data_IF_059867278766
#
_entry.id   IF_059867278766
#
_cell.length_a   1.000
_cell.length_b   1.000
_cell.length_c   1.000
_cell.angle_alpha   90.00
_cell.angle_beta   90.00
_cell.angle_gamma   90.00
#
_symmetry.space_group_name_H-M   'P 1'
#
loop_
_entity.id
_entity.type
_entity.pdbx_description
1 polymer ?
#
# COMPACT_ATOMS: atom_id res chain seq x y z
N UNK A 1 12.87 20.34 5.35
CA UNK A 1 12.02 19.28 4.06
C UNK A 1 12.94 19.32 2.94
N UNK A 2 13.36 18.67 2.47
CA UNK A 2 13.70 18.41 0.82
C UNK A 2 13.05 17.39 -0.32
N UNK A 3 13.12 18.04 -1.16
CA UNK A 3 12.21 17.36 -2.01
C UNK A 3 12.80 15.88 -3.28
N UNK A 4 12.43 14.71 -2.43
CA UNK A 4 13.09 13.65 -3.31
C UNK A 4 11.69 12.63 -4.35
N UNK A 5 12.20 11.44 -4.43
CA UNK A 5 11.70 10.79 -5.36
C UNK A 5 11.12 9.71 -4.67
N UNK A 6 10.06 9.07 -4.66
CA UNK A 6 9.20 7.80 -3.99
C UNK A 6 10.70 6.54 -4.04
N UNK A 7 10.99 6.19 -4.97
CA UNK A 7 11.87 5.37 -4.77
C UNK A 7 13.10 5.69 -3.95
N UNK A 8 13.61 6.97 -3.82
CA UNK A 8 14.83 7.34 -3.20
C UNK A 8 14.43 7.73 -1.38
N UNK A 9 13.19 7.73 -1.48
CA UNK A 9 12.17 7.49 -0.33
C UNK A 9 12.64 6.36 0.54
N UNK A 10 12.06 5.10 -0.36
CA UNK A 10 12.04 3.75 0.33
C UNK A 10 13.73 3.40 0.58
N UNK A 11 14.27 3.59 -0.82
CA UNK A 11 15.92 3.46 -0.31
C UNK A 11 16.28 3.97 0.95
N UNK A 12 16.48 5.24 0.93
CA UNK A 12 16.79 5.99 2.35
C UNK A 12 16.39 5.53 3.80
N UNK A 13 14.97 4.82 3.30
CA UNK A 13 14.50 4.06 5.05
C UNK A 13 14.79 3.12 5.29
N UNK A 14 15.15 2.18 3.91
CA UNK A 14 15.93 0.71 3.79
C UNK A 14 17.52 1.16 4.50
N UNK A 15 17.92 1.71 3.98
CA UNK A 15 19.45 2.39 4.30
C UNK A 15 19.89 2.71 5.87
N UNK A 16 18.59 3.62 6.23
CA UNK A 16 18.67 4.10 7.19
C UNK A 16 18.74 3.62 8.36
N UNK A 17 17.48 2.42 8.49
CA UNK A 17 17.58 1.29 9.40
C UNK A 17 18.90 -0.01 9.03
N UNK A 18 18.83 0.20 8.20
CA UNK A 18 20.05 -0.93 8.41
C UNK A 18 21.77 -0.01 8.24
N UNK A 19 21.59 0.94 8.47
CA UNK A 19 22.66 1.37 9.12
C UNK A 19 23.00 1.51 11.07
N UNK A 20 21.70 1.26 11.29
CA UNK A 20 21.69 1.49 13.11
C UNK A 20 21.48 -0.13 13.43
N UNK A 21 20.97 -1.21 12.36
CA UNK A 21 21.01 -2.58 13.00
C UNK A 21 21.55 -3.58 11.96
N UNK A 22 22.96 -4.42 12.20
CA UNK A 22 23.37 -5.07 11.29
C UNK A 22 22.59 -6.58 11.03
N UNK A 23 21.81 -6.81 11.41
CA UNK A 23 20.36 -7.98 11.18
C UNK A 23 20.06 -7.61 10.20
N UNK A 24 19.54 -6.44 10.01
CA UNK A 24 18.56 -5.64 8.44
C UNK A 24 19.32 -6.40 7.57
N UNK A 25 19.14 -7.14 6.12
CA UNK A 25 20.18 -7.23 5.02
C UNK A 25 18.27 -6.66 4.23
N UNK A 26 18.94 -6.80 2.89
CA UNK A 26 18.09 -6.79 1.63
C UNK A 26 18.07 -7.89 1.14
N UNK A 27 17.69 -8.74 0.47
CA UNK A 27 17.43 -9.73 -0.43
C UNK A 27 16.05 -9.55 -1.58
N UNK A 28 16.24 -9.87 -2.81
CA UNK A 28 15.60 -10.53 -4.33
C UNK A 28 16.21 -10.43 -5.16
N UNK A 29 15.36 -10.02 -6.29
CA UNK A 29 15.72 -10.80 -7.64
C UNK A 29 16.31 -8.74 -8.18
N UNK A 30 17.69 -9.10 -8.43
CA UNK A 30 18.41 -8.18 -9.14
C UNK A 30 18.65 -6.97 -8.29
N UNK A 31 18.49 -7.22 -7.04
CA UNK A 31 18.44 -5.90 -5.64
C UNK A 31 19.84 -5.22 -5.93
N UNK A 32 20.88 -6.18 -5.65
CA UNK A 32 22.10 -6.07 -5.62
C UNK A 32 23.00 -5.34 -6.77
N UNK A 33 23.36 -6.60 -7.54
CA UNK A 33 24.29 -5.70 -9.45
C UNK A 33 23.87 -4.90 -10.06
N UNK A 34 22.47 -5.28 -10.35
CA UNK A 34 21.78 -4.53 -10.78
C UNK A 34 21.30 -3.12 -10.69
N UNK A 35 21.06 -2.54 -9.12
CA UNK A 35 20.98 -1.87 -8.69
C UNK A 35 19.11 -1.34 -8.59
N UNK A 36 18.77 -2.90 -8.50
CA UNK A 36 16.74 -2.81 -8.35
C UNK A 36 16.55 -2.48 -9.45
N UNK A 37 15.58 -3.31 -10.24
CA UNK A 37 14.83 -3.43 -11.61
C UNK A 37 14.61 -1.83 -11.88
N UNK A 38 13.87 -0.65 -10.58
CA UNK A 38 13.15 0.51 -10.32
C UNK A 38 14.12 1.41 -9.78
N UNK A 39 16.07 1.19 -9.62
CA UNK A 39 16.60 1.73 -8.84
C UNK A 39 16.23 2.22 -7.01
N UNK A 40 15.49 1.09 -6.88
CA UNK A 40 15.21 1.09 -5.56
C UNK A 40 16.37 1.03 -4.19
N UNK A 41 16.94 0.28 -4.69
CA UNK A 41 18.24 -0.44 -3.83
C UNK A 41 19.62 0.04 -4.29
N UNK A 42 19.60 1.33 -5.71
CA UNK A 42 20.91 2.11 -6.48
C UNK A 42 21.95 2.45 -5.09
N UNK A 43 23.12 1.76 -4.97
CA UNK A 43 24.13 2.40 -4.39
C UNK A 43 24.20 1.44 -2.85
N UNK A 44 23.11 0.38 -2.55
CA UNK A 44 23.32 -0.11 -1.40
C UNK A 44 24.08 -1.53 -1.27
N UNK A 45 24.17 -2.29 -2.73
CA UNK A 45 25.33 -2.80 -2.02
C UNK A 45 26.97 -2.23 -2.02
N UNK A 46 27.06 -1.36 -2.55
CA UNK A 46 28.22 -0.76 -2.55
C UNK A 46 28.62 0.11 -1.17
N UNK A 47 27.37 0.52 -0.48
CA UNK A 47 27.13 0.72 0.80
C UNK A 47 27.29 -0.55 2.47
N UNK A 48 26.69 -1.40 1.53
CA UNK A 48 26.74 -2.82 2.78
C UNK A 48 26.57 -3.90 2.93
N UNK A 49 27.53 -4.20 1.22
CA UNK A 49 28.11 -5.23 1.08
C UNK A 49 27.57 -6.42 0.42
N UNK A 50 27.58 -7.91 0.10
CA UNK A 50 27.23 -8.90 -0.26
C UNK A 50 26.64 -9.50 0.57
N UNK A 51 26.74 -9.13 1.71
CA UNK A 51 26.19 -10.14 2.64
C UNK A 51 25.14 -9.34 3.52
N UNK A 52 24.94 -8.04 2.38
CA UNK A 52 23.69 -7.55 3.13
C UNK A 52 22.79 -7.16 2.31
N UNK A 53 23.16 -7.05 1.05
CA UNK A 53 22.55 -6.75 0.06
C UNK A 53 22.88 -7.94 -1.00
N UNK A 54 21.69 -8.92 -1.42
CA UNK A 54 21.61 -10.03 -1.51
C UNK A 54 20.93 -10.42 -2.83
N UNK A 55 21.56 -10.80 -4.14
CA UNK A 55 20.96 -10.82 -5.00
C UNK A 55 20.16 -12.53 -5.36
N UNK A 56 18.95 -13.05 -5.83
CA UNK A 56 18.70 -14.23 -5.55
C UNK A 56 18.44 -14.63 -7.32
N UNK A 57 18.10 -15.64 -7.47
CA UNK A 57 17.16 -16.57 -8.24
C UNK A 57 15.86 -15.92 -8.76
N UNK A 58 15.67 -16.06 -9.81
CA UNK A 58 13.73 -16.09 -9.93
C UNK A 58 13.50 -17.28 -9.27
N UNK A 59 13.23 -17.33 -7.84
CA UNK A 59 12.58 -18.45 -7.22
C UNK A 59 11.95 -17.73 -5.70
N UNK A 60 10.80 -17.04 -5.90
CA UNK A 60 10.19 -16.31 -4.61
C UNK A 60 9.90 -17.12 -3.91
N UNK A 61 9.24 -18.83 -4.11
CA UNK A 61 9.17 -19.48 -3.07
C UNK A 61 10.68 -19.93 -2.13
N UNK A 62 11.82 -19.67 -2.78
CA UNK A 62 12.65 -20.27 -2.21
C UNK A 62 13.42 -18.68 -1.22
N UNK A 63 13.72 -17.79 -2.41
CA UNK A 63 14.41 -16.84 -1.48
C UNK A 63 12.92 -16.21 -0.24
N UNK A 64 11.48 -15.96 -0.06
CA UNK A 64 10.70 -15.94 0.67
C UNK A 64 11.13 -16.92 2.20
N UNK A 65 10.80 -18.31 1.63
CA UNK A 65 11.11 -19.21 2.56
C UNK A 65 12.58 -19.06 3.53
N UNK A 66 13.73 -18.43 3.17
CA UNK A 66 15.08 -18.41 3.53
C UNK A 66 14.50 -17.39 4.66
N UNK A 67 14.21 -16.25 3.76
CA UNK A 67 14.10 -14.64 4.69
C UNK A 67 13.14 -14.83 5.79
N UNK A 68 11.84 -16.01 5.43
CA UNK A 68 11.12 -16.25 7.11
C UNK A 68 12.33 -17.13 8.06
N UNK A 69 12.86 -17.86 7.48
CA UNK A 69 14.37 -18.87 8.28
C UNK A 69 15.08 -17.96 9.23
N UNK A 70 15.74 -17.56 7.88
CA UNK A 70 16.26 -16.14 9.03
C UNK A 70 15.88 -15.46 10.35
N UNK A 71 14.60 -14.90 9.80
CA UNK A 71 13.77 -14.13 10.80
C UNK A 71 13.27 -14.85 12.15
N UNK A 72 13.01 -16.08 11.75
CA UNK A 72 12.96 -16.87 13.07
C UNK A 72 14.74 -17.07 13.84
N UNK A 73 15.05 -16.74 12.94
CA UNK A 73 17.07 -17.27 13.85
C UNK A 73 17.49 -15.39 14.31
N UNK A 74 16.36 -14.54 14.39
CA UNK A 74 16.62 -13.37 14.94
C UNK A 74 17.55 -12.04 13.95
N UNK A 75 17.79 -12.85 12.57
CA UNK A 75 17.60 -11.27 11.55
C UNK A 75 16.62 -10.83 11.26
N UNK A 76 16.50 -9.51 10.28
CA UNK A 76 15.40 -8.68 9.92
C UNK A 76 15.58 -8.27 8.72
N UNK A 77 14.99 -9.26 8.01
CA UNK A 77 14.42 -9.48 6.52
C UNK A 77 14.14 -8.63 5.81
N UNK A 78 14.43 -8.00 4.60
CA UNK A 78 13.45 -6.87 3.80
C UNK A 78 13.42 -8.08 2.27
N UNK A 79 12.78 -8.76 2.31
CA UNK A 79 12.38 -9.38 0.86
C UNK A 79 11.98 -8.50 -0.23
N UNK A 80 12.33 -8.52 -1.54
CA UNK A 80 12.21 -7.69 -2.53
C UNK A 80 11.43 -8.27 -3.56
N UNK A 81 10.34 -8.20 -3.87
CA UNK A 81 9.41 -8.93 -5.00
C UNK A 81 9.66 -7.77 -6.35
N UNK A 82 10.67 -8.73 -7.48
CA UNK A 82 10.49 -7.44 -8.41
C UNK A 82 8.76 -6.56 -9.03
N UNK A 83 7.86 -7.91 -9.31
CA UNK A 83 6.47 -7.30 -8.22
C UNK A 83 5.65 -8.02 -7.81
N UNK A 84 5.12 -7.81 -7.08
CA UNK A 84 3.65 -8.61 -6.11
C UNK A 84 3.13 -9.29 -7.49
N UNK A 85 3.13 -9.40 -7.92
CA UNK A 85 2.08 -10.21 -8.81
C UNK A 85 2.20 -11.57 -8.99
N UNK A 86 4.21 -11.51 -8.71
CA UNK A 86 4.82 -12.73 -8.34
C UNK A 86 5.18 -12.91 -6.84
N UNK A 87 4.59 -12.82 -6.09
CA UNK A 87 4.16 -12.96 -4.53
C UNK A 87 3.43 -14.02 -4.42
N UNK A 88 2.26 -14.01 -5.41
CA UNK A 88 1.56 -15.91 -5.83
C UNK A 88 2.47 -16.88 -5.83
N UNK A 89 3.77 -16.57 -6.30
CA UNK A 89 4.76 -17.79 -6.29
C UNK A 89 5.42 -18.47 -4.95
N UNK A 90 5.52 -17.05 -3.81
CA UNK A 90 5.30 -17.53 -2.74
C UNK A 90 3.99 -17.46 -1.34
N UNK A 91 3.43 -17.79 -2.13
CA UNK A 91 2.16 -17.45 -1.60
C UNK A 91 1.67 -17.87 -0.01
N UNK A 92 2.33 -19.53 -0.33
CA UNK A 92 2.10 -20.58 0.56
C UNK A 92 3.68 -20.05 1.69
N UNK A 93 4.72 -19.43 1.72
CA UNK A 93 5.26 -19.18 2.57
C UNK A 93 4.96 -18.21 3.30
N UNK A 94 4.54 -17.16 2.71
CA UNK A 94 3.61 -15.71 3.20
C UNK A 94 2.56 -16.18 4.33
N UNK A 95 2.02 -17.03 4.14
CA UNK A 95 0.12 -16.76 4.25
C UNK A 95 0.17 -18.35 5.07
N UNK A 96 1.11 -19.14 4.84
CA UNK A 96 1.66 -20.48 5.88
C UNK A 96 3.07 -20.71 6.99
N UNK A 97 3.79 -19.90 6.40
CA UNK A 97 5.07 -19.65 7.06
C UNK A 97 4.93 -18.43 7.93
N UNK A 98 5.34 -17.11 7.29
CA UNK A 98 5.44 -16.32 8.04
C UNK A 98 3.88 -15.51 8.52
N UNK A 99 2.59 -15.39 8.57
CA UNK A 99 1.64 -15.14 9.04
C UNK A 99 1.48 -16.16 10.70
N UNK A 100 1.39 -17.38 10.49
CA UNK A 100 1.09 -18.68 11.28
C UNK A 100 2.30 -18.86 12.40
N UNK A 101 3.93 -18.88 11.82
CA UNK A 101 4.43 -19.32 12.68
C UNK A 101 4.43 -18.99 13.88
N UNK A 102 4.11 -17.81 14.71
CA UNK A 102 4.38 -17.53 15.90
C UNK A 102 2.95 -17.76 16.72
N UNK A 103 1.88 -18.18 15.78
CA UNK A 103 0.86 -18.65 17.03
C UNK A 103 0.82 -20.37 16.59
N UNK A 104 1.76 -21.07 15.81
CA UNK A 104 1.80 -22.65 16.01
C UNK A 104 3.22 -23.14 16.70
N UNK A 105 3.78 -21.71 16.91
CA UNK A 105 4.87 -22.06 18.01
C UNK A 105 4.91 -21.62 19.46
N UNK A 106 3.81 -21.21 19.64
CA UNK A 106 2.63 -20.98 21.30
C UNK A 106 3.71 -19.43 21.22
N UNK A 107 3.98 -18.52 20.30
CA UNK A 107 4.87 -17.55 20.68
C UNK A 107 5.91 -17.75 20.76
N UNK A 108 7.17 -18.43 20.55
CA UNK A 108 8.06 -18.85 20.30
C UNK A 108 9.16 -18.24 19.72
N UNK A 109 8.49 -18.50 18.44
CA UNK A 109 9.07 -17.57 17.44
C UNK A 109 8.54 -16.55 16.89
N UNK A 110 8.91 -14.93 16.78
CA UNK A 110 8.30 -13.86 15.70
C UNK A 110 8.99 -14.39 14.66
N UNK A 111 8.44 -13.13 13.52
CA UNK A 111 8.71 -13.57 12.21
C UNK A 111 8.83 -11.82 11.96
N UNK A 112 9.80 -11.16 11.97
CA UNK A 112 9.94 -9.78 11.96
C UNK A 112 10.75 -9.42 10.47
N UNK A 113 9.90 -9.81 9.66
CA UNK A 113 10.02 -9.35 7.89
C UNK A 113 9.12 -8.74 7.61
N UNK A 114 10.04 -7.89 6.14
CA UNK A 114 9.39 -6.97 5.35
C UNK A 114 9.10 -7.43 4.11
N UNK A 115 8.11 -8.24 3.35
CA UNK A 115 7.88 -8.36 1.80
C UNK A 115 7.42 -7.14 1.21
N UNK A 116 8.30 -6.54 0.29
CA UNK A 116 7.72 -5.36 -0.52
C UNK A 116 7.91 -5.39 -1.58
N UNK A 117 7.23 -4.82 -2.99
CA UNK A 117 7.51 -4.61 -4.37
C UNK A 117 5.81 -4.28 -4.53
N UNK A 118 6.12 -3.44 -6.10
CA UNK A 118 5.21 -2.78 -6.61
C UNK A 118 4.02 -3.30 -7.27
N UNK A 119 2.55 -2.78 -6.80
CA UNK A 119 1.18 -3.66 -6.96
C UNK A 119 0.15 -2.73 -8.11
N UNK A 120 -0.47 -3.09 -8.60
CA UNK A 120 -1.48 -2.74 -9.08
C UNK A 120 -0.98 -2.23 -10.79
N UNK A 121 -1.73 -1.62 -11.36
CA UNK A 121 -1.74 -1.11 -12.55
C UNK A 121 -0.09 -0.68 -12.82
N UNK A 122 0.89 -1.18 -13.95
CA UNK A 122 2.28 -0.71 -13.91
C UNK A 122 2.49 -0.77 -15.76
N UNK A 123 1.40 0.46 -16.05
CA UNK A 123 1.23 0.48 -17.18
C UNK A 123 0.50 -0.39 -18.50
N UNK A 124 1.53 -0.64 -19.58
CA UNK A 124 1.00 -1.58 -20.31
C UNK A 124 1.86 -2.70 -20.53
N UNK A 125 1.76 -3.61 -19.34
CA UNK A 125 2.03 -4.65 -19.01
C UNK A 125 1.33 -5.92 -18.88
N UNK A 126 -0.06 -5.71 -19.09
CA UNK A 126 -1.45 -6.57 -19.70
C UNK A 126 -1.63 -7.16 -17.80
N UNK A 127 -2.20 -8.26 -18.18
CA UNK A 127 -3.16 -9.08 -16.71
C UNK A 127 -2.28 -9.69 -15.91
N UNK A 128 -0.58 -10.05 -16.23
CA UNK A 128 -0.08 -10.80 -14.77
C UNK A 128 0.85 -10.07 -14.22
N UNK A 129 0.75 -8.42 -15.15
CA UNK A 129 1.73 -7.63 -14.46
C UNK A 129 1.47 -6.08 -13.79
N UNK A 130 -0.43 -6.38 -13.70
CA UNK A 130 -0.47 -5.15 -13.00
C UNK A 130 -2.16 -5.47 -11.86
N UNK A 131 -2.51 -6.64 -11.18
CA UNK A 131 -3.04 -7.27 -10.78
C UNK A 131 -2.74 -6.41 -8.88
N UNK A 132 -3.84 -6.16 -8.24
CA UNK A 132 -3.91 -5.67 -6.81
C UNK A 132 -4.37 -7.01 -5.91
N UNK A 133 -3.19 -7.27 -4.67
CA UNK A 133 -3.70 -8.25 -3.97
C UNK A 133 -3.21 -7.56 -2.66
N UNK A 134 -3.57 -6.32 -2.57
CA UNK A 134 -3.73 -5.80 -0.92
C UNK A 134 -5.17 -6.24 -0.41
N UNK A 135 -5.82 -7.08 -0.60
CA UNK A 135 -7.16 -7.79 -0.09
C UNK A 135 -7.17 -9.10 0.10
N UNK A 136 -6.32 -9.61 -0.81
CA UNK A 136 -6.03 -10.85 -0.04
C UNK A 136 -4.76 -11.21 0.79
N UNK A 137 -4.06 -10.29 0.81
CA UNK A 137 -2.79 -10.36 2.16
C UNK A 137 -3.61 -9.64 3.35
N UNK A 138 -4.44 -9.27 3.12
CA UNK A 138 -5.31 -8.16 4.36
C UNK A 138 -6.57 -8.74 4.98
N UNK A 139 -6.88 -9.79 3.89
CA UNK A 139 -7.49 -11.23 4.86
C UNK A 139 -6.68 -11.94 5.60
N UNK A 140 -5.65 -12.34 5.67
CA UNK A 140 -4.78 -13.24 6.10
C UNK A 140 -4.53 -12.73 7.61
N UNK A 141 -4.66 -13.23 9.21
CA UNK A 141 -4.45 -13.32 9.75
C UNK A 141 -3.28 -13.17 10.82
N UNK A 142 -2.64 -12.67 10.75
CA UNK A 142 -0.79 -12.07 11.04
C UNK A 142 -0.03 -11.86 10.56
N UNK A 143 -0.86 -10.56 9.45
CA UNK A 143 -0.02 -10.23 8.56
C UNK A 143 -0.42 -8.64 8.83
N UNK A 144 0.24 -7.65 8.72
CA UNK A 144 0.41 -6.13 8.75
C UNK A 144 0.31 -5.72 7.02
N UNK A 145 -0.77 -4.62 6.35
CA UNK A 145 -0.52 -4.60 5.04
C UNK A 145 -0.20 -3.44 4.79
N UNK A 146 0.37 -2.57 4.54
CA UNK A 146 0.87 -1.12 4.04
C UNK A 146 0.88 -0.73 2.75
N UNK A 147 0.06 0.27 2.24
CA UNK A 147 0.11 0.90 0.68
C UNK A 147 0.14 2.51 0.79
N UNK A 148 1.81 2.81 1.02
CA UNK A 148 2.04 4.32 0.97
C UNK A 148 1.47 5.08 -0.55
N UNK A 149 1.40 6.36 -0.55
CA UNK A 149 0.89 7.19 -1.59
C UNK A 149 1.71 8.15 -2.00
N UNK A 150 2.37 8.24 -1.03
CA UNK A 150 3.68 9.87 -1.36
C UNK A 150 4.97 9.17 -0.82
N UNK A 151 6.38 9.89 -1.03
CA UNK A 151 7.11 9.78 -0.77
C UNK A 151 7.37 9.98 0.81
N UNK A 152 6.49 11.08 1.41
CA UNK A 152 6.55 11.12 3.13
C UNK A 152 6.18 10.00 3.86
N UNK A 153 5.69 9.08 3.24
CA UNK A 153 4.74 8.41 3.59
C UNK A 153 4.97 6.79 3.65
N UNK A 154 5.99 6.82 2.40
CA UNK A 154 6.97 5.54 1.69
C UNK A 154 7.91 5.45 2.99
N UNK A 155 8.40 6.27 3.07
CA UNK A 155 9.95 6.64 4.31
C UNK A 155 9.69 6.59 5.56
N UNK A 156 8.71 7.07 6.17
CA UNK A 156 8.19 6.95 7.31
C UNK A 156 7.26 5.49 7.95
N UNK A 157 6.82 5.11 6.86
CA UNK A 157 6.29 4.02 7.10
C UNK A 157 6.86 2.69 6.91
N UNK A 158 7.72 2.85 5.96
CA UNK A 158 8.86 1.53 5.70
C UNK A 158 9.73 0.94 6.66
N UNK A 159 10.26 2.35 7.81
CA UNK A 159 11.11 2.16 8.61
C UNK A 159 10.58 1.31 9.71
N UNK A 160 8.68 2.16 9.70
CA UNK A 160 8.39 1.68 11.06
C UNK A 160 7.94 -0.14 10.76
N UNK A 161 7.75 -0.35 9.46
CA UNK A 161 7.63 -1.75 8.93
C UNK A 161 9.10 -2.53 9.08
N UNK A 162 10.01 -2.02 8.98
CA UNK A 162 11.63 -2.93 9.45
C UNK A 162 11.53 -2.80 10.65
N UNK A 163 11.22 -2.28 11.39
CA UNK A 163 11.21 -2.56 12.81
C UNK A 163 10.10 -3.31 13.56
N UNK A 164 9.18 -3.24 12.85
CA UNK A 164 7.95 -4.12 13.38
C UNK A 164 8.42 -5.41 14.15
N UNK A 165 7.96 -6.36 14.76
CA UNK A 165 7.66 -7.70 15.14
C UNK A 165 7.02 -8.83 14.68
N UNK A 166 6.19 -8.22 13.85
CA UNK A 166 5.53 -9.03 13.00
C UNK A 166 5.72 -9.13 11.34
N UNK A 167 5.45 -9.69 10.78
CA UNK A 167 5.45 -9.29 9.15
C UNK A 167 4.83 -8.87 9.05
N UNK A 168 5.42 -7.51 7.72
CA UNK A 168 4.84 -6.64 7.27
C UNK A 168 5.06 -6.64 5.77
N UNK A 169 3.74 -6.83 4.93
CA UNK A 169 3.48 -6.81 3.32
C UNK A 169 3.41 -5.16 3.22
N UNK A 170 4.39 -4.69 2.84
CA UNK A 170 4.43 -3.49 2.00
C UNK A 170 4.40 -3.32 0.40
N UNK A 171 3.22 -2.75 -0.08
CA UNK A 171 2.83 -2.52 -1.23
C UNK A 171 2.95 -1.19 -1.84
N UNK A 172 3.90 -1.22 -2.95
CA UNK A 172 4.21 0.19 -3.63
C UNK A 172 3.91 0.09 -4.91
N UNK A 173 4.10 1.30 -5.87
CA UNK A 173 3.73 1.45 -7.38
C UNK A 173 4.77 1.86 -7.87
N UNK A 174 4.82 0.82 -9.49
CA UNK A 174 6.11 1.25 -10.32
C UNK A 174 5.74 2.79 -10.61
N UNK A 175 4.37 3.09 -11.28
CA UNK A 175 4.19 4.30 -11.40
C UNK A 175 4.31 5.84 -10.49
N UNK A 176 4.75 4.76 -9.70
CA UNK A 176 5.28 6.11 -8.30
C UNK A 176 6.32 6.52 -7.88
N UNK A 177 7.64 5.60 -8.18
CA UNK A 177 8.45 5.49 -8.01
C UNK A 177 9.21 6.86 -8.72
N UNK A 178 8.91 7.39 -9.67
CA UNK A 178 9.51 8.49 -10.10
C UNK A 178 8.61 10.02 -9.38
N UNK A 179 7.93 9.86 -8.75
CA UNK A 179 7.04 11.27 -8.15
C UNK A 179 7.73 11.98 -7.03
N UNK A 180 7.84 12.99 -6.89
CA UNK A 180 8.94 12.99 -6.08
C UNK A 180 7.93 14.28 -4.99
N UNK A 181 8.34 14.64 -3.77
CA UNK A 181 7.48 14.52 -2.88
C UNK A 181 8.36 15.25 -1.49
N UNK A 182 8.22 16.42 -0.58
CA UNK A 182 8.93 17.17 0.63
C UNK A 182 9.36 15.78 1.55
N UNK A 183 9.78 15.47 1.84
CA UNK A 183 10.88 14.65 3.09
C UNK A 183 11.47 15.50 3.99
N UNK A 184 11.30 14.84 5.70
CA UNK A 184 12.17 15.32 6.27
C UNK A 184 13.94 15.10 6.30
N UNK A 185 14.83 15.80 6.49
CA UNK A 185 15.98 15.16 6.62
C UNK A 185 16.06 14.38 8.24
N UNK A 186 15.28 14.53 9.12
CA UNK A 186 15.44 14.02 9.92
C UNK A 186 15.04 12.57 9.99
N UNK A 187 15.16 11.59 11.33
CA UNK A 187 14.81 10.13 11.31
C UNK A 187 12.93 10.53 11.78
N UNK A 188 11.97 9.91 11.07
CA UNK A 188 10.88 9.94 11.92
C UNK A 188 10.06 8.79 11.45
N UNK A 189 9.53 7.96 12.05
CA UNK A 189 8.13 7.02 11.77
C UNK A 189 6.83 7.47 12.14
N UNK A 190 6.13 6.82 11.16
CA UNK A 190 4.84 6.58 11.14
C UNK A 190 4.57 5.70 11.62
N UNK A 191 3.32 5.53 12.06
CA UNK A 191 2.76 4.36 13.53
C UNK A 191 1.86 3.60 11.76
N UNK A 192 1.89 2.66 11.61
CA UNK A 192 1.25 1.65 11.17
C UNK A 192 0.15 1.45 11.54
N UNK A 193 -1.48 1.31 11.00
CA UNK A 193 -2.48 1.72 11.08
C UNK A 193 -3.28 2.65 11.67
N UNK A 194 -2.45 3.84 11.48
CA UNK A 194 -3.19 5.37 11.18
C UNK A 194 -3.33 5.41 9.95
N UNK A 195 -4.55 6.33 9.74
CA UNK A 195 -5.05 6.78 8.23
C UNK A 195 -4.59 8.58 8.66
N UNK A 196 -4.75 8.86 7.49
CA UNK A 196 -4.58 10.49 7.23
C UNK A 196 -5.68 11.33 6.62
N UNK A 197 -6.13 12.00 7.44
CA UNK A 197 -7.26 13.52 6.87
C UNK A 197 -5.91 14.94 5.83
N UNK A 198 -5.88 13.66 4.65
CA UNK A 198 -5.21 14.72 3.90
C UNK A 198 -6.08 16.09 3.57
N UNK A 199 -7.04 16.20 3.49
CA UNK A 199 -7.97 17.28 3.18
C UNK A 199 -9.00 17.39 3.92
N UNK A 200 -9.26 18.14 4.98
CA UNK A 200 -10.57 18.29 5.10
C UNK A 200 -12.03 19.05 4.61
N UNK A 201 -12.90 18.63 4.86
CA UNK A 201 -14.21 18.68 4.40
C UNK A 201 -15.55 18.53 5.10
N UNK A 202 -16.84 19.07 4.53
CA UNK A 202 -17.84 18.81 4.76
C UNK A 202 -19.03 17.95 4.62
N UNK A 203 -19.02 18.21 3.14
CA UNK A 203 -19.59 17.31 2.26
C UNK A 203 -19.85 16.32 1.92
N UNK A 204 -18.71 15.40 1.94
CA UNK A 204 -18.47 13.91 1.28
C UNK A 204 -17.15 13.29 1.95
N UNK A 205 -17.01 12.35 2.42
CA UNK A 205 -15.64 11.61 2.88
C UNK A 205 -15.36 10.93 1.74
N UNK A 206 -14.08 11.21 1.26
CA UNK A 206 -13.45 9.99 -0.12
C UNK A 206 -12.10 9.64 0.88
N UNK A 207 -12.62 8.05 0.48
CA UNK A 207 -11.76 7.34 0.97
C UNK A 207 -10.61 6.70 0.13
N UNK A 208 -9.31 6.31 -0.14
CA UNK A 208 -8.51 5.61 -0.94
C UNK A 208 -7.22 5.41 0.04
N UNK A 209 -6.35 4.85 -1.04
CA UNK A 209 -5.09 4.34 -0.31
C UNK A 209 -4.18 4.02 -1.58
N UNK A 210 -2.27 3.84 -1.26
CA UNK A 210 -1.52 3.82 -2.60
C UNK A 210 -1.96 5.04 -3.40
N UNK A 211 -1.17 4.48 -4.79
CA UNK A 211 -1.72 4.92 -6.21
C UNK A 211 -2.54 6.00 -6.36
N UNK A 212 -3.87 5.55 -5.66
CA UNK A 212 -4.97 5.90 -6.16
C UNK A 212 -5.44 7.16 -5.89
N UNK A 213 -4.33 7.52 -4.27
CA UNK A 213 -4.91 8.86 -3.86
C UNK A 213 -4.87 10.19 -4.86
N UNK A 214 -4.14 9.39 -6.32
CA UNK A 214 -3.68 10.75 -7.00
C UNK A 214 -5.24 11.16 -7.36
N UNK A 215 -5.77 10.12 -7.70
CA UNK A 215 -7.53 10.22 -8.58
C UNK A 215 -8.33 11.21 -7.69
N UNK A 216 -8.24 10.31 -6.46
CA UNK A 216 -9.49 11.05 -5.36
C UNK A 216 -8.76 12.50 -5.16
N UNK A 217 -7.82 13.09 -4.65
CA UNK A 217 -7.27 14.53 -4.56
C UNK A 217 -7.35 15.51 -5.85
N UNK A 218 -7.56 14.83 -7.01
CA UNK A 218 -7.18 15.52 -7.86
C UNK A 218 -9.18 15.46 -8.55
N UNK A 219 -9.94 14.68 -8.12
CA UNK A 219 -11.39 14.59 -8.14
C UNK A 219 -11.75 15.25 -6.84
N UNK A 220 -11.50 15.44 -5.49
CA UNK A 220 -11.60 16.50 -4.98
C UNK A 220 -10.88 18.20 -4.85
N UNK A 221 -10.08 18.08 -5.75
CA UNK A 221 -10.08 19.93 -6.32
C UNK A 221 -11.04 20.45 -7.23
N UNK A 222 -11.54 18.97 -8.31
CA UNK A 222 -12.05 19.47 -9.15
C UNK A 222 -13.66 19.96 -8.36
N UNK A 223 -13.88 19.15 -7.55
CA UNK A 223 -15.55 19.45 -6.73
C UNK A 223 -15.08 20.41 -5.59
N UNK A 224 -13.95 20.89 -5.08
CA UNK A 224 -13.99 22.61 -4.55
C UNK A 224 -14.41 23.27 -5.63
N UNK A 225 -14.18 23.52 -6.83
CA UNK A 225 -13.86 24.53 -7.81
C UNK A 225 -15.86 24.86 -7.76
N UNK A 226 -16.77 23.52 -8.16
CA UNK A 226 -18.23 22.98 -7.79
C UNK A 226 -18.62 23.66 -6.64
N UNK A 227 -17.92 23.97 -5.69
CA UNK A 227 -18.26 24.49 -3.88
C UNK A 227 -18.91 23.35 -3.21
N UNK A 228 -18.11 22.10 -3.82
CA UNK A 228 -17.87 20.83 -3.29
C UNK A 228 -16.98 20.81 -1.85
N UNK A 229 -16.83 20.89 -0.51
CA UNK A 229 -15.90 20.58 0.37
C UNK A 229 -15.44 18.90 0.37
N UNK A 230 -15.05 18.28 0.05
CA UNK A 230 -14.74 16.91 0.12
C UNK A 230 -13.77 16.78 1.42
N UNK A 231 -14.24 15.83 2.65
CA UNK A 231 -12.99 15.21 3.09
C UNK A 231 -12.25 14.15 2.53
N UNK A 232 -10.93 13.77 2.09
CA UNK A 232 -10.08 13.20 1.93
C UNK A 232 -9.07 12.15 2.77
N UNK A 233 -9.41 11.26 2.85
CA UNK A 233 -8.31 10.04 3.73
C UNK A 233 -7.80 9.21 3.16
N UNK A 234 -6.83 9.16 3.24
CA UNK A 234 -5.66 8.34 2.87
C UNK A 234 -5.39 7.36 4.09
N UNK A 235 -5.87 6.13 3.60
CA UNK A 235 -5.99 5.10 4.74
C UNK A 235 -4.58 4.53 4.90
N UNK A 236 -3.23 4.66 4.41
CA UNK A 236 -1.83 4.20 4.58
C UNK A 236 -2.11 3.01 4.52
N UNK A 237 -2.74 2.67 5.54
CA UNK A 237 -2.71 0.80 5.91
C UNK A 237 -4.05 0.76 5.40
N UNK A 238 -3.80 -0.66 5.28
CA UNK A 238 -5.27 -1.57 5.24
C UNK A 238 -5.25 -3.13 5.73
N UNK A 239 -4.38 -2.83 6.81
CA UNK A 239 -4.11 -4.26 8.00
C UNK A 239 -3.30 -3.76 8.73
N UNK A 240 -3.29 -3.74 10.03
CA UNK A 240 -4.64 -2.71 10.20
C UNK A 240 -5.38 -1.63 9.80
N UNK A 241 -6.97 -1.68 9.45
CA UNK A 241 -7.61 -0.11 8.65
C UNK A 241 -7.86 0.69 9.99
N UNK A 242 -7.53 2.04 10.38
CA UNK A 242 -8.35 2.98 11.20
C UNK A 242 -9.59 3.28 10.18
N UNK A 243 -10.34 2.46 11.02
CA UNK A 243 -12.15 2.61 11.20
C UNK A 243 -12.20 3.77 12.21
N UNK A 244 -11.94 3.99 12.94
CA UNK A 244 -12.66 5.19 14.16
C UNK A 244 -12.04 6.59 12.61
N UNK A 245 -10.75 6.62 12.09
CA UNK A 245 -10.84 8.31 11.80
C UNK A 245 -12.11 7.97 10.60
N UNK A 246 -12.31 6.94 9.89
CA UNK A 246 -13.07 6.86 8.73
C UNK A 246 -14.85 7.22 9.22
N UNK A 247 -14.81 6.44 10.37
CA UNK A 247 -16.41 6.81 11.00
C UNK A 247 -16.27 8.29 11.63
N UNK A 248 -14.98 8.64 12.70
CA UNK A 248 -15.21 10.08 12.61
C UNK A 248 -15.96 11.03 11.38
N UNK A 249 -14.89 10.54 10.50
CA UNK A 249 -15.37 11.68 9.29
C UNK A 249 -16.68 11.47 8.99
N UNK A 250 -17.45 10.17 8.35
CA UNK A 250 -18.43 9.74 8.13
C UNK A 250 -19.42 10.56 8.72
N UNK A 251 -19.02 10.97 10.05
CA UNK A 251 -20.40 11.03 11.18
C UNK A 251 -20.24 12.57 11.42
N UNK A 252 -19.07 13.62 10.69
CA UNK A 252 -19.30 14.42 9.95
C UNK A 252 -20.08 15.35 8.31
N UNK A 253 -19.83 14.14 7.47
CA UNK A 253 -19.89 14.37 6.18
C UNK A 253 -21.03 13.79 5.88
N UNK A 254 -22.13 12.90 6.37
CA UNK A 254 -22.95 12.00 6.34
C UNK A 254 -22.55 11.20 4.88
N UNK A 255 -21.83 11.19 4.56
CA UNK A 255 -21.36 10.90 3.33
C UNK A 255 -20.28 9.85 2.50
N UNK A 256 -20.17 8.90 1.94
CA UNK A 256 -18.79 7.62 1.69
C UNK A 256 -18.91 7.61 0.56
N UNK A 257 -18.20 8.18 -0.58
CA UNK A 257 -17.36 7.35 -1.40
C UNK A 257 -16.08 6.69 -1.27
N UNK A 258 -15.64 5.41 -1.73
CA UNK A 258 -14.41 4.87 -2.07
C UNK A 258 -14.06 4.46 -2.71
N UNK A 259 -12.88 5.28 -3.21
CA UNK A 259 -11.49 4.66 -4.34
C UNK A 259 -10.73 3.36 -4.50
N UNK A 260 -10.77 2.30 -4.92
CA UNK A 260 -10.06 1.40 -5.36
C UNK A 260 -9.97 1.13 -6.73
N UNK A 261 -8.13 0.61 -6.84
CA UNK A 261 -7.85 0.24 -8.15
C UNK A 261 -8.41 -1.52 -8.44
N UNK A 262 -8.34 -2.24 -7.34
CA UNK A 262 -8.43 -3.75 -7.18
C UNK A 262 -9.79 -3.92 -7.60
N UNK A 263 -10.24 -5.45 -7.76
CA UNK A 263 -11.51 -6.18 -8.27
C UNK A 263 -12.48 -5.55 -7.40
N UNK A 264 -13.99 -5.63 -7.64
CA UNK A 264 -14.76 -4.46 -6.77
C UNK A 264 -15.37 -6.22 -5.91
N UNK A 265 -14.90 -7.15 -6.20
CA UNK A 265 -15.12 -8.31 -5.32
C UNK A 265 -14.72 -9.04 -3.70
N UNK A 266 -14.91 -8.53 -2.64
CA UNK A 266 -13.77 -8.98 -1.42
C UNK A 266 -13.16 -7.65 -1.42
N UNK A 267 -13.09 -6.66 -1.91
CA UNK A 267 -12.10 -5.42 -1.77
C UNK A 267 -12.11 -5.13 -0.47
N UNK A 268 -10.95 -3.98 -0.14
CA UNK A 268 -11.04 -3.30 1.13
C UNK A 268 -12.35 -2.24 1.16
N UNK A 269 -12.62 -1.47 0.00
CA UNK A 269 -13.75 -0.80 0.08
C UNK A 269 -14.68 -1.47 0.26
N UNK A 270 -15.13 -2.47 0.40
CA UNK A 270 -16.16 -3.47 0.60
C UNK A 270 -16.51 -3.75 2.53
N UNK A 271 -15.33 -4.17 3.21
CA UNK A 271 -14.98 -4.15 4.53
C UNK A 271 -14.86 -2.63 4.81
N UNK A 272 -14.47 -1.97 4.37
CA UNK A 272 -14.71 -0.52 5.15
C UNK A 272 -16.56 -0.16 5.05
N UNK A 273 -16.83 -0.31 3.82
CA UNK A 273 -18.77 0.17 3.81
C UNK A 273 -19.63 -0.79 4.73
N UNK A 274 -18.68 -1.97 4.88
CA UNK A 274 -19.38 -3.14 5.82
C UNK A 274 -19.34 -2.46 7.18
N UNK A 275 -18.07 -2.17 7.79
CA UNK A 275 -18.05 -1.52 8.95
C UNK A 275 -18.89 -0.20 8.80
N UNK A 276 -18.28 1.01 8.34
CA UNK A 276 -19.36 1.97 8.11
C UNK A 276 -21.03 1.77 8.22
N UNK A 277 -21.49 1.26 7.69
CA UNK A 277 -22.80 0.73 7.87
C UNK A 277 -23.06 0.15 9.17
N UNK A 278 -22.33 -0.54 9.86
CA UNK A 278 -22.50 -1.27 11.11
C UNK A 278 -22.74 -0.17 12.23
N UNK A 279 -21.63 0.82 11.81
CA UNK A 279 -21.05 1.66 13.59
C UNK A 279 -21.44 3.36 13.03
N UNK A 280 -21.56 3.21 11.80
CA UNK A 280 -22.26 4.51 11.80
C UNK A 280 -23.76 4.76 10.62
N UNK A 281 -24.86 3.94 10.63
CA UNK A 281 -25.70 3.68 10.19
C UNK A 281 -26.54 4.72 9.80
N UNK A 282 -27.15 5.00 11.43
CA UNK A 282 -27.58 5.99 12.04
C UNK A 282 -27.01 7.89 10.83
N UNK A 283 -25.88 7.74 10.88
CA UNK A 283 -25.20 9.09 10.26
C UNK A 283 -25.25 9.12 8.72
N UNK A 284 -25.65 8.03 7.77
CA UNK A 284 -25.55 8.17 6.43
C UNK A 284 -26.88 8.84 5.87
N UNK A 285 -26.98 9.71 4.87
CA UNK A 285 -27.74 10.43 4.03
C UNK A 285 -27.81 9.64 2.77
N UNK A 286 -26.95 8.74 2.58
CA UNK A 286 -26.96 8.22 1.22
C UNK A 286 -26.16 6.94 0.81
N UNK A 287 -26.48 5.65 0.41
CA UNK A 287 -25.53 4.43 0.32
C UNK A 287 -24.63 5.03 0.42
N UNK A 288 -22.91 3.95 0.61
CA UNK A 288 -21.78 4.34 0.61
C UNK A 288 -21.38 3.75 -0.89
N UNK A 289 -20.79 4.59 -1.83
CA UNK A 289 -20.35 4.44 -3.29
C UNK A 289 -19.01 3.50 -3.53
N UNK A 290 -18.50 2.76 -4.25
CA UNK A 290 -17.46 2.24 -4.57
C UNK A 290 -16.84 2.82 -5.70
N UNK A 291 -15.69 3.28 -6.16
CA UNK A 291 -15.23 3.41 -7.14
C UNK A 291 -14.02 2.50 -7.57
N UNK A 292 -14.50 1.35 -8.19
CA UNK A 292 -13.50 0.49 -8.43
C UNK A 292 -12.96 0.07 -9.72
N UNK A 293 -11.77 -0.64 -9.77
CA UNK A 293 -11.22 -1.06 -11.38
C UNK A 293 -12.39 -1.99 -11.59
N UNK A 294 -12.39 -2.42 -13.08
CA UNK A 294 -12.93 -3.32 -13.75
C UNK A 294 -12.95 -4.82 -13.18
N UNK A 295 -14.27 -5.44 -13.79
CA UNK A 295 -14.58 -6.81 -12.90
C UNK A 295 -13.91 -8.12 -14.09
N UNK A 296 -12.73 -6.97 -14.70
CA UNK A 296 -12.05 -8.01 -15.40
C UNK A 296 -10.59 -8.13 -15.12
N UNK A 297 -9.12 -9.30 -15.91
CA UNK A 297 -8.13 -8.86 -15.61
C UNK A 297 -8.07 -7.75 -16.52
N UNK A 298 -7.04 -7.02 -16.03
CA UNK A 298 -6.94 -5.65 -16.71
C UNK A 298 -5.87 -5.80 -18.00
N UNK A 299 -6.86 -4.98 -19.32
CA UNK A 299 -6.44 -5.00 -20.73
C UNK A 299 -4.83 -4.84 -21.19
N UNK A 300 -4.58 -4.96 -22.65
CA UNK A 300 -3.17 -4.29 -22.18
C UNK A 300 -2.85 -2.79 -23.04
N UNK A 301 -4.75 -2.66 -24.05
CA UNK A 301 -4.43 -1.43 -24.80
C UNK A 301 -4.78 0.03 -24.04
N UNK A 302 -4.22 1.22 -24.28
CA UNK A 302 -4.50 2.08 -23.22
C UNK A 302 -5.55 2.76 -23.23
N UNK A 303 -6.41 2.63 -24.34
CA UNK A 303 -7.78 3.55 -24.00
C UNK A 303 -8.26 2.33 -22.95
N UNK A 304 -8.13 0.89 -23.66
CA UNK A 304 -9.29 0.20 -22.21
C UNK A 304 -8.77 -0.07 -21.14
N UNK A 305 -7.50 0.44 -20.43
CA UNK A 305 -6.76 0.75 -19.29
C UNK A 305 -7.67 1.77 -18.72
N UNK A 306 -7.76 2.72 -19.41
CA UNK A 306 -8.44 3.86 -19.38
C UNK A 306 -10.06 4.16 -18.76
N UNK A 307 -10.54 3.49 -19.00
CA UNK A 307 -11.51 2.60 -18.93
C UNK A 307 -12.14 1.64 -17.62
N UNK A 308 -10.81 0.95 -17.33
CA UNK A 308 -10.64 -0.10 -16.55
C UNK A 308 -10.23 0.86 -15.15
N UNK A 309 -9.33 1.73 -15.27
CA UNK A 309 -8.96 1.75 -14.03
C UNK A 309 -10.27 3.43 -13.54
N UNK A 310 -10.49 3.42 -11.56
CA UNK A 310 -10.61 4.35 -11.23
C UNK A 310 -9.81 5.96 -12.29
N UNK A 311 -11.24 6.64 -12.12
CA UNK A 311 -10.96 8.32 -12.63
C UNK A 311 -11.76 8.97 -11.88
N UNK A 312 -10.77 10.73 -12.30
CA UNK A 312 -11.43 11.57 -11.42
C UNK A 312 -12.82 11.77 -11.92
N UNK A 313 -13.37 11.52 -12.86
CA UNK A 313 -14.72 11.85 -13.44
C UNK A 313 -15.64 11.02 -12.68
N UNK A 314 -15.46 9.74 -12.42
CA UNK A 314 -16.06 8.64 -12.17
C UNK A 314 -16.75 9.03 -10.54
N UNK A 315 -15.74 9.43 -9.91
CA UNK A 315 -15.32 9.44 -8.13
C UNK A 315 -16.41 11.47 -8.24
N UNK A 316 -16.02 12.43 -9.08
CA UNK A 316 -17.14 13.32 -9.34
C UNK A 316 -18.33 13.15 -8.99
N UNK A 317 -18.98 11.91 -10.31
CA UNK A 317 -20.09 11.41 -10.36
C UNK A 317 -20.47 10.74 -9.25
N UNK A 318 -20.29 10.20 -8.52
CA UNK A 318 -20.10 9.44 -7.46
C UNK A 318 -20.59 9.97 -6.15
N UNK A 319 -19.88 11.38 -6.26
CA UNK A 319 -20.11 12.30 -5.11
C UNK A 319 -21.12 12.97 -5.36
N UNK A 320 -21.96 13.49 -6.91
CA UNK A 320 -22.65 14.06 -6.95
C UNK A 320 -23.92 13.35 -6.85
N UNK A 321 -23.57 11.84 -7.08
CA UNK A 321 -25.12 10.82 -6.65
C UNK A 321 -25.04 10.49 -5.16
N UNK A 322 -24.47 10.59 -4.43
CA UNK A 322 -24.55 10.84 -3.17
C UNK A 322 -25.00 11.83 -2.35
N UNK A 323 -25.06 13.24 -2.97
CA UNK A 323 -25.36 14.00 -3.01
C UNK A 323 -26.09 14.56 -2.99
N UNK A 324 -26.92 13.81 -4.33
CA UNK A 324 -28.11 14.42 -4.77
C UNK A 324 -28.39 15.31 -5.68
N UNK A 325 -27.14 15.91 -6.11
CA UNK A 325 -26.85 16.53 -7.13
C UNK A 325 -26.48 16.74 -8.31
N UNK A 326 -26.76 15.45 -9.19
CA UNK A 326 -27.11 15.13 -10.12
C UNK A 326 -27.86 15.62 -11.21
N UNK A 327 -27.76 15.88 -12.31
CA UNK A 327 -28.55 16.73 -13.25
C UNK A 327 -28.53 15.99 -14.48
#
# INVERSE_FOLDING_TARGET
MREIQFREALREAMSEEMRKDDKIYLMGEEVAQYNGAYKVSQGMLDEFGEKRVIDTPISEAGFAGIGIGSAMNGLRPIIEFMTFNFSLVAIDQIINGAAKIMSMSGGQFSVPIVFRGPTGNAGMLSSQHSQCFENWYANCPGLKVVVPSNPYDAKGLLKSAIIDPDPVIFMESELMYGDKGEVPEETYYIEIGKAKVVKEGTDVTLVGFGKIMKVVIAAAAELEKEGINAEVIDLRTVRPIDYDTVIASVKKTNRLVIVEESWPLGSIATEVAFKVQKDAFDYLDAPVLRIMGGDVPLPYAPTLIQEYLPNPERVIKAVKEVLYVTK
#
